data_IF_135317798710
#
_entry.id   IF_135317798710
#
_cell.length_a   1.000
_cell.length_b   1.000
_cell.length_c   1.000
_cell.angle_alpha   90.00
_cell.angle_beta   90.00
_cell.angle_gamma   90.00
#
_symmetry.space_group_name_H-M   'P 1'
#
loop_
_entity.id
_entity.type
_entity.pdbx_description
1 polymer ?
#
# COMPACT_ATOMS: atom_id res chain seq x y z
N UNK A 1 -21.47 -6.93 15.49
CA UNK A 1 -22.41 -6.04 14.48
C UNK A 1 -23.62 -5.83 15.12
N UNK A 2 -23.56 -4.07 15.17
CA UNK A 2 -25.06 -3.68 15.80
C UNK A 2 -26.32 -4.30 14.41
N UNK A 3 -27.37 -4.43 15.23
CA UNK A 3 -28.21 -4.13 13.94
C UNK A 3 -29.28 -3.74 14.62
N UNK A 4 -30.14 -2.81 13.53
CA UNK A 4 -31.44 -2.63 13.49
C UNK A 4 -32.37 -3.22 13.94
N UNK A 5 -33.43 -3.38 14.92
CA UNK A 5 -34.43 -3.80 15.25
C UNK A 5 -35.48 -2.96 14.82
N UNK A 6 -36.54 -3.22 13.54
CA UNK A 6 -37.78 -2.72 13.11
C UNK A 6 -38.52 -3.87 13.20
N UNK A 7 -39.85 -2.63 13.43
CA UNK A 7 -41.00 -3.79 14.18
C UNK A 7 -42.32 -3.64 13.00
N UNK A 8 -43.19 -4.99 12.90
CA UNK A 8 -44.36 -4.66 12.11
C UNK A 8 -44.74 -3.59 12.82
N UNK A 9 -45.54 -3.03 11.78
CA UNK A 9 -46.66 -1.75 11.86
C UNK A 9 -45.53 -0.70 12.64
N UNK A 10 -44.45 -0.19 12.87
CA UNK A 10 -43.38 0.91 12.82
C UNK A 10 -43.48 1.42 11.86
N UNK A 11 -43.09 2.85 11.67
CA UNK A 11 -43.16 3.99 10.94
C UNK A 11 -41.70 3.81 10.05
N UNK A 12 -41.20 3.02 9.23
CA UNK A 12 -40.19 3.22 8.91
C UNK A 12 -39.01 4.72 8.82
N UNK A 13 -37.99 4.48 8.99
CA UNK A 13 -37.54 5.80 9.03
C UNK A 13 -36.17 5.39 8.14
N UNK A 14 -35.25 6.38 7.54
CA UNK A 14 -34.59 6.67 6.74
C UNK A 14 -32.97 5.78 7.52
N UNK A 15 -33.35 6.30 8.92
CA UNK A 15 -32.11 5.76 9.73
C UNK A 15 -31.98 4.19 9.62
N UNK A 16 -33.15 3.44 9.47
CA UNK A 16 -33.23 2.36 9.58
C UNK A 16 -32.27 1.72 8.67
N UNK A 17 -32.04 2.31 7.89
CA UNK A 17 -31.45 2.05 6.53
C UNK A 17 -29.53 2.17 6.72
N UNK A 18 -30.29 3.35 6.69
CA UNK A 18 -28.46 4.50 7.09
C UNK A 18 -27.78 3.18 8.25
N UNK A 19 -28.27 3.05 9.25
CA UNK A 19 -27.89 2.40 10.28
C UNK A 19 -26.78 1.35 9.90
N UNK A 20 -27.64 0.73 9.50
CA UNK A 20 -27.36 -1.08 9.06
C UNK A 20 -25.84 -0.88 7.94
N UNK A 21 -26.01 0.00 7.09
CA UNK A 21 -24.97 0.56 6.12
C UNK A 21 -23.79 0.71 6.85
N UNK A 22 -23.59 1.71 8.29
CA UNK A 22 -22.81 2.10 8.75
C UNK A 22 -22.37 1.21 9.76
N UNK A 23 -23.28 0.37 10.36
CA UNK A 23 -22.78 -0.47 11.21
C UNK A 23 -21.69 -1.92 10.60
N UNK A 24 -22.22 -2.19 9.04
CA UNK A 24 -21.72 -3.18 7.96
C UNK A 24 -20.13 -2.73 8.12
N UNK A 25 -20.26 -1.32 7.30
CA UNK A 25 -18.70 -0.42 6.90
C UNK A 25 -17.75 -0.61 8.61
N UNK A 26 -18.29 -0.43 9.46
CA UNK A 26 -17.70 -0.69 11.15
C UNK A 26 -16.92 -2.69 11.16
N UNK A 27 -18.24 -2.97 10.98
CA UNK A 27 -17.54 -4.57 11.08
C UNK A 27 -16.52 -4.90 10.44
N UNK A 28 -16.38 -4.81 8.74
CA UNK A 28 -15.51 -5.10 8.22
C UNK A 28 -14.19 -4.11 8.34
N UNK A 29 -14.38 -3.35 8.71
CA UNK A 29 -13.03 -2.47 9.04
C UNK A 29 -12.46 -2.73 10.20
N UNK A 30 -13.11 -3.31 11.21
CA UNK A 30 -12.57 -4.01 12.21
C UNK A 30 -12.08 -5.03 12.00
N UNK A 31 -12.69 -6.32 11.37
CA UNK A 31 -11.80 -6.90 10.81
C UNK A 31 -10.49 -6.86 10.12
N UNK A 32 -10.58 -5.72 9.24
CA UNK A 32 -9.60 -5.80 8.27
C UNK A 32 -8.39 -4.89 9.34
N UNK A 33 -9.13 -4.08 10.31
CA UNK A 33 -7.78 -3.89 11.36
C UNK A 33 -7.44 -5.06 12.08
N UNK A 34 -8.17 -6.26 12.21
CA UNK A 34 -7.70 -7.13 13.28
C UNK A 34 -6.40 -7.95 12.56
N UNK A 35 -6.56 -7.89 11.20
CA UNK A 35 -5.18 -8.38 9.99
C UNK A 35 -3.92 -7.39 10.15
N UNK A 36 -4.52 -6.27 9.87
CA UNK A 36 -3.37 -4.98 9.29
C UNK A 36 -3.20 -3.93 10.77
N UNK A 37 -3.61 -3.86 11.69
CA UNK A 37 -3.80 -2.27 12.96
C UNK A 37 -4.54 -1.34 12.41
N UNK A 38 -3.69 -0.68 12.45
CA UNK A 38 -4.57 1.34 12.26
C UNK A 38 -3.50 1.98 11.24
N UNK A 39 -2.54 1.07 10.70
CA UNK A 39 -1.78 1.58 9.64
C UNK A 39 -2.35 1.71 8.17
N UNK A 40 -1.63 2.54 7.36
CA UNK A 40 -2.34 2.78 5.80
C UNK A 40 -1.73 1.77 4.96
N UNK A 41 -2.41 0.91 4.34
CA UNK A 41 -2.24 0.35 3.69
C UNK A 41 -2.52 -0.06 1.99
N UNK A 42 -1.63 -0.33 0.96
CA UNK A 42 -2.16 -0.35 -0.47
C UNK A 42 -2.16 -1.49 -1.15
N UNK A 43 -3.17 -1.89 -2.12
CA UNK A 43 -3.43 -3.14 -2.77
C UNK A 43 -3.70 -3.17 -4.07
N UNK A 44 -3.16 -3.84 -5.54
CA UNK A 44 -3.28 -3.18 -6.41
C UNK A 44 -2.63 -2.08 -6.48
N UNK A 45 -3.63 -1.19 -7.42
CA UNK A 45 -3.02 -0.08 -8.12
C UNK A 45 -1.18 -0.22 -8.88
N UNK A 46 -1.36 -1.03 -8.84
CA UNK A 46 0.11 -1.96 -10.16
C UNK A 46 -0.10 0.04 -11.30
N UNK A 47 1.05 -0.13 -11.05
CA UNK A 47 1.50 1.22 -12.14
C UNK A 47 2.43 0.60 -13.63
N UNK A 48 1.97 0.98 -14.65
CA UNK A 48 2.25 0.22 -16.24
C UNK A 48 2.48 1.13 -16.86
N UNK A 49 3.22 1.15 -18.04
CA UNK A 49 2.94 1.95 -19.21
C UNK A 49 1.56 1.28 -19.86
N UNK A 50 1.58 2.72 -20.88
CA UNK A 50 0.45 2.37 -21.43
C UNK A 50 0.73 1.40 -22.92
N UNK A 51 0.03 0.65 -23.31
CA UNK A 51 -0.18 -0.61 -24.65
C UNK A 51 -0.81 0.04 -26.18
N UNK A 52 -0.12 0.33 -26.59
CA UNK A 52 1.51 0.66 -27.42
C UNK A 52 1.79 1.93 -25.88
N UNK A 53 3.24 1.51 -25.75
CA UNK A 53 4.21 2.86 -25.48
C UNK A 53 3.89 3.98 -26.15
N UNK A 54 3.74 4.90 -24.91
CA UNK A 54 3.26 6.40 -24.98
C UNK A 54 4.09 7.08 -23.93
N UNK A 55 3.48 8.38 -23.75
CA UNK A 55 3.70 9.41 -22.53
C UNK A 55 2.38 8.49 -21.54
N UNK A 56 2.05 8.08 -21.37
CA UNK A 56 1.06 7.60 -20.49
C UNK A 56 1.65 6.33 -19.89
N UNK A 57 0.92 6.47 -18.44
CA UNK A 57 0.93 5.55 -17.51
C UNK A 57 -0.25 5.02 -17.10
N UNK A 58 -0.44 3.54 -16.48
CA UNK A 58 -2.24 3.25 -16.40
C UNK A 58 -1.63 2.73 -14.82
N UNK A 59 -2.40 3.35 -14.00
CA UNK A 59 -2.49 2.43 -12.52
C UNK A 59 -3.80 1.72 -12.69
N UNK A 60 -3.71 0.21 -12.28
CA UNK A 60 -4.52 -0.69 -12.33
C UNK A 60 -5.56 -0.13 -11.17
N UNK A 61 -6.69 -1.48 -11.17
CA UNK A 61 -7.46 -1.39 -10.26
C UNK A 61 -7.03 -1.82 -8.44
N UNK A 62 -7.62 -1.36 -7.87
CA UNK A 62 -7.10 -1.52 -6.47
C UNK A 62 -8.21 -1.22 -5.26
N UNK A 63 -6.87 -0.99 -4.00
CA UNK A 63 -7.75 -0.19 -2.65
C UNK A 63 -6.60 -0.09 -1.71
N UNK A 64 -7.10 1.25 -1.27
CA UNK A 64 -6.44 1.46 -0.39
C UNK A 64 -7.00 1.27 0.95
N UNK A 65 -6.52 0.56 2.18
CA UNK A 65 -6.89 0.64 3.97
C UNK A 65 -6.12 2.10 4.58
N UNK A 66 -7.30 2.59 5.21
CA UNK A 66 -6.79 3.90 5.78
C UNK A 66 -7.18 4.23 6.91
N UNK A 67 -7.04 4.85 7.95
CA UNK A 67 -7.79 5.03 9.53
C UNK A 67 -7.88 6.42 9.56
N UNK A 68 -9.42 5.94 9.08
CA UNK A 68 -10.35 7.26 9.03
C UNK A 68 -11.63 7.83 10.10
N UNK A 69 -12.28 9.08 9.84
CA UNK A 69 -13.49 9.75 10.98
C UNK A 69 -14.28 8.12 10.44
N UNK A 70 -15.21 7.75 11.38
CA UNK A 70 -16.40 6.84 10.96
C UNK A 70 -17.38 7.53 10.14
N UNK A 71 -17.62 9.08 9.83
CA UNK A 71 -18.20 9.96 9.07
C UNK A 71 -17.88 11.30 9.21
N UNK A 72 -16.81 11.74 8.41
CA UNK A 72 -15.97 12.77 8.13
C UNK A 72 -16.93 13.57 8.06
N UNK A 73 -18.23 13.92 7.20
CA UNK A 73 -19.24 14.73 7.03
C UNK A 73 -20.74 13.36 7.46
N UNK A 74 -22.16 14.58 7.57
CA UNK A 74 -23.12 14.41 8.01
C UNK A 74 -23.61 12.94 6.81
N UNK A 75 -23.58 11.48 7.38
CA UNK A 75 -24.72 10.50 6.25
C UNK A 75 -25.85 10.47 6.34
N UNK A 76 -26.57 11.75 5.26
CA UNK A 76 -27.98 12.21 4.65
C UNK A 76 -28.35 12.44 6.56
N UNK A 77 -29.62 11.66 7.29
CA UNK A 77 -29.95 12.13 8.59
C UNK A 77 -29.26 11.55 9.68
N UNK A 78 -27.60 11.03 9.49
CA UNK A 78 -27.09 10.88 10.31
C UNK A 78 -26.25 11.82 10.25
N UNK A 79 -26.05 12.30 12.25
CA UNK A 79 -24.68 12.97 11.67
C UNK A 79 -22.92 12.50 11.58
N UNK A 80 -22.37 13.66 11.59
CA UNK A 80 -20.90 12.98 11.19
C UNK A 80 -20.32 12.29 12.85
N UNK A 81 -19.62 11.60 12.44
CA UNK A 81 -18.97 10.66 13.87
C UNK A 81 -17.52 11.38 13.41
N UNK A 82 -16.93 12.83 14.26
CA UNK A 82 -15.56 12.77 13.92
C UNK A 82 -14.69 12.31 14.79
N UNK A 83 -15.16 11.82 16.00
CA UNK A 83 -14.43 11.24 17.10
C UNK A 83 -13.91 10.20 17.44
N UNK A 84 -14.66 8.96 16.51
CA UNK A 84 -14.71 7.78 16.26
C UNK A 84 -13.30 7.37 14.73
N UNK A 85 -13.06 6.59 14.95
CA UNK A 85 -11.57 5.93 14.01
C UNK A 85 -11.97 4.66 13.64
N UNK A 86 -11.95 4.35 12.32
CA UNK A 86 -11.96 3.24 11.58
C UNK A 86 -11.06 2.92 10.37
N UNK A 87 -10.70 1.32 10.44
CA UNK A 87 -9.62 1.39 8.86
C UNK A 87 -10.47 0.93 8.01
N UNK A 88 -11.03 2.19 7.44
CA UNK A 88 -11.83 2.22 6.28
C UNK A 88 -11.47 1.56 4.95
N UNK A 89 -11.86 1.24 3.82
CA UNK A 89 -11.86 0.37 2.58
C UNK A 89 -11.48 1.68 1.80
N UNK A 90 -11.10 2.00 0.94
CA UNK A 90 -11.39 3.20 -0.20
C UNK A 90 -11.07 2.00 -1.52
N UNK A 91 -11.70 2.00 -2.96
CA UNK A 91 -11.75 1.12 -3.87
C UNK A 91 -11.51 2.63 -4.74
N UNK A 92 -10.75 1.40 -5.98
CA UNK A 92 -10.68 1.80 -7.04
C UNK A 92 -10.91 0.59 -8.36
N UNK A 93 -12.28 0.73 -9.24
CA UNK A 93 -12.41 -0.67 -9.81
C UNK A 93 -12.28 -0.99 -11.21
N UNK A 94 -11.58 0.46 -11.27
CA UNK A 94 -11.00 0.50 -13.05
C UNK A 94 -9.93 1.52 -13.19
N UNK A 95 -8.92 1.26 -14.00
CA UNK A 95 -7.78 1.95 -14.21
C UNK A 95 -7.54 3.10 -14.64
N UNK A 96 -6.71 3.87 -14.04
CA UNK A 96 -6.58 5.64 -14.16
C UNK A 96 -5.45 5.87 -14.65
N UNK A 97 -5.48 6.38 -15.92
CA UNK A 97 -4.30 6.95 -17.11
C UNK A 97 -3.77 8.41 -16.77
N UNK A 98 -2.65 8.42 -16.24
CA UNK A 98 -2.15 9.74 -16.74
C UNK A 98 -1.47 10.34 -17.93
N UNK A 99 -1.16 10.85 -18.06
CA UNK A 99 -0.11 11.71 -19.06
C UNK A 99 0.67 12.59 -18.39
N UNK A 100 1.98 12.16 -19.00
CA UNK A 100 3.31 12.63 -18.48
C UNK A 100 3.57 13.71 -19.72
N UNK A 101 4.93 14.40 -19.00
CA UNK A 101 5.25 15.03 -20.20
C UNK A 101 6.73 15.11 -19.65
N UNK A 102 7.67 15.31 -20.71
CA UNK A 102 9.27 15.22 -20.83
C UNK A 102 9.67 16.27 -20.08
N UNK A 103 10.72 16.79 -19.80
CA UNK A 103 11.71 17.60 -19.62
C UNK A 103 12.01 18.29 -20.91
N UNK A 104 12.15 19.91 -21.22
CA UNK A 104 12.38 20.50 -22.52
C UNK A 104 14.11 20.46 -22.33
N UNK A 105 14.89 20.90 -21.41
CA UNK A 105 16.03 20.37 -21.50
C UNK A 105 16.95 18.88 -21.05
N UNK A 106 17.77 18.79 -22.48
CA UNK A 106 18.54 17.97 -22.54
C UNK A 106 19.43 17.91 -21.58
N UNK A 107 19.71 16.27 -21.11
CA UNK A 107 20.77 15.71 -19.76
C UNK A 107 19.88 16.17 -19.02
N UNK A 108 18.49 16.47 -18.47
CA UNK A 108 17.45 16.37 -17.48
C UNK A 108 16.91 15.36 -17.44
N UNK A 109 16.05 14.80 -16.48
CA UNK A 109 14.97 13.85 -15.65
C UNK A 109 14.36 14.79 -14.67
N UNK A 110 13.20 14.62 -14.63
CA UNK A 110 11.89 14.84 -13.85
C UNK A 110 11.28 13.61 -13.07
N UNK A 111 11.16 13.28 -11.59
CA UNK A 111 10.01 12.28 -11.28
C UNK A 111 8.97 12.92 -10.99
N UNK A 112 7.87 11.85 -11.18
CA UNK A 112 6.55 12.33 -10.53
C UNK A 112 6.18 11.66 -9.46
N UNK A 113 5.74 11.89 -8.99
CA UNK A 113 4.93 10.91 -7.58
C UNK A 113 3.50 10.67 -7.62
N UNK A 114 2.99 9.24 -8.08
CA UNK A 114 1.64 9.23 -7.94
C UNK A 114 1.70 8.92 -6.58
N UNK A 115 0.52 9.37 -5.93
CA UNK A 115 0.32 9.52 -4.51
C UNK A 115 -1.69 8.97 -4.50
N UNK A 116 -1.81 8.72 -3.07
CA UNK A 116 -3.04 7.59 -3.27
C UNK A 116 -3.61 8.42 -1.73
N UNK A 117 -4.79 8.59 -1.75
CA UNK A 117 -5.43 9.22 -0.48
C UNK A 117 -6.69 7.94 -0.65
N UNK A 118 -7.45 8.01 0.98
CA UNK A 118 -8.54 7.74 0.90
C UNK A 118 -10.06 8.74 0.74
N UNK A 119 -10.93 8.71 0.48
CA UNK A 119 -11.89 10.34 -0.05
C UNK A 119 -13.48 9.70 0.31
N UNK A 120 -14.02 10.11 1.11
CA UNK A 120 -15.90 9.85 1.27
C UNK A 120 -16.12 10.70 -0.19
N UNK A 121 -16.96 10.50 -0.77
CA UNK A 121 -17.70 10.96 -2.13
C UNK A 121 -18.94 10.65 -2.07
N UNK A 122 -19.99 11.88 -1.95
CA UNK A 122 -21.34 11.79 -2.26
C UNK A 122 -21.42 12.34 -3.90
N UNK A 123 -22.05 11.07 -4.39
CA UNK A 123 -22.47 11.20 -5.92
C UNK A 123 -23.94 10.95 -6.51
N UNK A 124 -24.22 10.60 -7.52
CA UNK A 124 -25.28 10.23 -7.73
C UNK A 124 -26.67 10.98 -7.45
N UNK A 125 -26.50 12.77 -7.36
CA UNK A 125 -27.34 13.58 -7.41
C UNK A 125 -28.38 13.34 -8.08
N UNK A 126 -29.78 13.88 -7.50
CA UNK A 126 -31.14 13.20 -8.55
C UNK A 126 -31.96 14.08 -6.99
N UNK A 127 -33.27 14.71 -7.90
CA UNK A 127 -34.24 15.15 -7.29
C UNK A 127 -35.10 13.70 -7.10
N UNK A 128 -35.11 13.89 -5.70
CA UNK A 128 -35.84 12.32 -5.30
C UNK A 128 -37.27 12.90 -4.87
N UNK A 129 -38.20 11.95 -4.74
CA UNK A 129 -39.58 11.93 -3.64
C UNK A 129 -39.59 12.15 -2.75
N UNK A 130 -40.37 12.72 -2.22
CA UNK A 130 -40.79 13.23 -0.72
C UNK A 130 -42.04 12.91 -0.35
N UNK A 131 -42.37 12.35 0.69
CA UNK A 131 -43.86 12.24 1.22
C UNK A 131 -44.80 13.76 1.04
N UNK A 132 -45.73 13.87 1.00
CA UNK A 132 -46.57 15.15 0.69
C UNK A 132 -47.64 14.88 1.36
N UNK A 133 -47.62 15.62 3.19
CA UNK A 133 -48.79 15.13 4.20
C UNK A 133 -49.76 16.27 4.03
N UNK A 134 -49.70 16.94 2.97
CA UNK A 134 -50.77 17.82 2.35
C UNK A 134 -51.58 17.11 1.43
N UNK A 135 -51.09 16.58 0.59
CA UNK A 135 -51.59 15.77 -0.29
C UNK A 135 -51.09 14.23 -0.86
N UNK A 136 -51.50 13.73 0.34
CA UNK A 136 -50.85 12.16 0.00
C UNK A 136 -50.88 11.49 -1.70
N UNK A 137 -51.54 11.69 -2.24
CA UNK A 137 -51.62 11.44 -3.80
C UNK A 137 -50.31 11.87 -4.72
N UNK A 138 -49.84 13.08 -4.33
CA UNK A 138 -48.86 13.50 -4.83
C UNK A 138 -47.77 14.05 -4.12
N UNK A 139 -46.91 12.96 -4.59
CA UNK A 139 -45.35 13.02 -3.73
C UNK A 139 -44.67 14.40 -4.22
N UNK A 140 -43.94 14.98 -3.28
CA UNK A 140 -42.89 16.47 -3.42
C UNK A 140 -41.53 16.09 -4.60
N UNK A 141 -41.85 16.85 -4.89
CA UNK A 141 -40.20 16.84 -5.94
C UNK A 141 -39.14 17.47 -5.37
N UNK A 142 -37.75 16.59 -4.45
CA UNK A 142 -37.07 16.89 -3.77
C UNK A 142 -37.77 17.46 -2.42
N UNK A 143 -36.79 17.62 -1.47
CA UNK A 143 -37.05 18.40 0.12
C UNK A 143 -38.20 19.43 -0.07
N UNK A 144 -38.99 18.95 0.84
CA UNK A 144 -40.62 20.29 0.88
C UNK A 144 -41.00 20.69 -0.42
N UNK A 145 -40.58 19.73 -1.21
CA UNK A 145 -41.08 20.14 -2.47
C UNK A 145 -40.99 21.15 -3.67
N UNK A 146 -39.67 21.58 -3.07
CA UNK A 146 -38.76 22.55 -4.19
C UNK A 146 -37.48 22.11 -5.31
N UNK A 147 -38.02 21.44 -5.60
CA UNK A 147 -36.79 20.50 -6.76
C UNK A 147 -35.45 20.49 -6.58
N UNK A 148 -35.30 20.66 -5.48
CA UNK A 148 -33.36 20.59 -5.07
C UNK A 148 -33.02 18.95 -5.02
N UNK A 149 -31.52 18.63 -6.04
CA UNK A 149 -31.10 17.23 -6.08
C UNK A 149 -30.75 16.81 -4.95
N UNK A 150 -30.35 15.96 -4.08
CA UNK A 150 -29.55 15.31 -3.69
C UNK A 150 -28.74 13.85 -3.56
N UNK A 151 -27.49 13.76 -2.85
CA UNK A 151 -26.65 12.58 -3.57
C UNK A 151 -27.36 11.36 -2.81
N UNK A 152 -27.26 10.26 -3.72
CA UNK A 152 -27.62 9.16 -3.32
C UNK A 152 -26.85 7.89 -3.21
N UNK A 153 -25.83 8.36 -3.07
CA UNK A 153 -24.94 7.15 -3.04
C UNK A 153 -23.37 7.83 -1.74
N UNK A 154 -22.96 7.50 -0.90
CA UNK A 154 -21.60 7.20 -0.74
C UNK A 154 -20.55 6.40 -0.80
N UNK A 155 -19.38 7.15 -1.80
CA UNK A 155 -18.37 5.90 -1.95
C UNK A 155 -17.42 6.29 -0.94
N UNK A 156 -16.56 5.53 -0.90
CA UNK A 156 -15.42 4.83 -0.32
C UNK A 156 -14.47 5.07 -1.54
N UNK A 157 -13.72 6.27 -1.62
CA UNK A 157 -13.02 5.95 -3.07
C UNK A 157 -11.10 5.77 -2.47
N UNK A 158 -10.99 5.34 -3.21
CA UNK A 158 -9.10 5.39 -3.38
C UNK A 158 -8.93 5.87 -4.51
N UNK A 159 -8.18 7.30 -3.90
CA UNK A 159 -8.51 8.48 -4.87
C UNK A 159 -6.68 8.66 -5.08
N UNK A 160 -6.62 8.76 -6.58
CA UNK A 160 -5.50 8.93 -7.11
C UNK A 160 -4.96 9.86 -7.48
N UNK A 161 -3.74 10.71 -7.36
CA UNK A 161 -3.15 11.90 -8.16
C UNK A 161 -1.63 11.76 -8.45
N UNK A 162 -1.30 12.69 -9.61
CA UNK A 162 -0.10 12.75 -9.99
C UNK A 162 0.22 13.79 -9.64
N UNK A 163 1.55 14.10 -9.00
CA UNK A 163 2.06 15.28 -8.57
C UNK A 163 3.62 15.19 -9.34
N UNK A 164 3.75 16.52 -10.32
CA UNK A 164 5.07 16.58 -11.44
C UNK A 164 6.08 16.98 -10.03
N UNK A 165 7.35 16.76 -9.75
CA UNK A 165 8.41 17.06 -9.40
C UNK A 165 9.51 18.38 -10.42
N UNK A 166 10.38 19.35 -9.98
CA UNK A 166 11.37 19.71 -10.38
C UNK A 166 12.22 19.00 -11.29
N UNK A 167 12.40 19.75 -12.33
CA UNK A 167 13.20 18.81 -13.45
C UNK A 167 14.52 19.16 -13.06
N UNK A 168 15.98 18.09 -13.24
CA UNK A 168 16.81 18.55 -12.63
C UNK A 168 18.22 17.79 -13.68
N UNK A 169 19.13 17.69 -13.74
CA UNK A 169 20.26 16.71 -13.86
C UNK A 169 20.01 15.68 -13.59
N UNK A 170 20.31 14.63 -14.71
CA UNK A 170 19.74 13.49 -14.79
C UNK A 170 20.58 12.64 -13.79
N UNK A 171 19.75 12.09 -12.62
CA UNK A 171 20.19 11.39 -11.80
C UNK A 171 20.43 12.43 -10.22
N UNK A 172 20.29 13.69 -10.37
CA UNK A 172 20.36 14.52 -9.26
C UNK A 172 18.44 14.98 -8.99
N UNK A 173 17.73 14.59 -9.59
CA UNK A 173 16.27 14.94 -9.45
C UNK A 173 15.36 14.22 -8.39
N UNK A 174 15.21 15.60 -7.74
CA UNK A 174 14.61 14.93 -6.55
C UNK A 174 12.67 14.35 -6.56
N UNK A 175 11.98 13.59 -5.91
CA UNK A 175 11.04 13.42 -6.15
C UNK A 175 10.22 14.10 -5.32
N UNK A 176 8.94 14.48 -5.43
CA UNK A 176 8.05 15.78 -4.95
C UNK A 176 7.93 14.75 -3.66
N UNK A 177 7.41 15.51 -2.56
CA UNK A 177 7.20 14.78 -1.36
C UNK A 177 5.59 14.81 -1.47
N UNK A 178 5.24 13.71 -0.81
CA UNK A 178 3.78 13.37 -0.46
C UNK A 178 2.75 14.86 0.03
N UNK A 179 1.82 15.27 -0.50
CA UNK A 179 0.84 15.93 -0.23
C UNK A 179 0.37 15.14 1.58
N UNK A 180 -0.56 16.24 2.13
CA UNK A 180 -1.19 15.99 3.84
C UNK A 180 -1.98 15.84 3.31
N UNK A 181 -2.42 14.16 4.06
CA UNK A 181 -3.53 13.02 3.68
C UNK A 181 -3.28 11.58 2.74
N UNK A 182 -2.05 12.24 1.77
CA UNK A 182 -1.32 10.97 0.57
C UNK A 182 -0.87 10.39 1.29
N UNK A 183 -0.18 9.11 0.27
CA UNK A 183 -0.13 8.07 0.94
C UNK A 183 0.81 7.79 -0.44
N UNK A 184 2.35 7.96 -0.62
CA UNK A 184 3.19 7.82 -1.93
C UNK A 184 2.85 6.43 -2.11
N UNK A 185 2.49 5.91 -3.79
CA UNK A 185 2.87 4.45 -4.14
C UNK A 185 3.83 4.29 -5.27
N UNK A 186 3.52 4.88 -6.28
CA UNK A 186 4.89 4.93 -7.17
C UNK A 186 5.98 5.94 -7.85
N UNK A 187 7.07 5.96 -8.52
CA UNK A 187 8.12 7.22 -8.96
C UNK A 187 8.03 7.00 -10.37
N UNK A 188 7.73 7.88 -11.06
CA UNK A 188 7.81 7.35 -12.37
C UNK A 188 9.20 8.74 -12.78
N UNK A 189 10.16 8.27 -13.23
CA UNK A 189 11.47 8.91 -14.15
C UNK A 189 11.19 9.44 -15.17
N UNK A 190 11.01 10.31 -15.51
CA UNK A 190 10.97 10.91 -17.20
C UNK A 190 11.73 11.77 -17.73
N UNK A 191 12.91 11.12 -18.68
CA UNK A 191 13.75 11.75 -19.26
C UNK A 191 13.89 13.14 -19.85
N UNK A 192 14.23 13.99 -20.22
CA UNK A 192 14.69 14.75 -21.56
C UNK A 192 14.20 14.16 -22.92
N UNK A 193 13.68 14.79 -24.15
CA UNK A 193 13.16 14.23 -25.00
C UNK A 193 12.44 12.83 -25.12
N UNK A 194 11.89 12.28 -24.29
CA UNK A 194 11.22 10.94 -23.73
C UNK A 194 9.92 11.12 -24.74
N UNK A 195 9.69 10.14 -25.95
CA UNK A 195 8.47 9.94 -25.99
C UNK A 195 7.70 8.69 -25.34
N UNK A 196 8.01 7.90 -25.08
CA UNK A 196 7.57 6.47 -24.43
C UNK A 196 7.75 6.48 -22.80
N UNK A 197 6.73 5.64 -22.21
CA UNK A 197 7.82 5.48 -20.76
C UNK A 197 7.36 3.91 -20.33
N UNK A 198 8.45 3.55 -20.32
CA UNK A 198 8.72 1.65 -20.17
C UNK A 198 8.80 1.24 -18.62
N UNK A 199 8.35 0.27 -18.04
CA UNK A 199 8.46 -0.58 -16.81
C UNK A 199 9.67 0.27 -16.41
N UNK A 200 11.23 0.32 -16.89
CA UNK A 200 12.30 0.99 -16.88
C UNK A 200 12.34 2.15 -15.73
N UNK A 201 11.19 2.97 -16.49
CA UNK A 201 11.17 3.92 -15.70
C UNK A 201 10.28 4.57 -14.30
N UNK A 202 9.71 3.11 -13.99
CA UNK A 202 8.73 2.97 -13.07
C UNK A 202 9.43 2.19 -11.94
N UNK A 203 9.05 2.91 -10.49
CA UNK A 203 9.22 2.26 -9.59
C UNK A 203 8.28 2.18 -8.58
N UNK A 204 8.53 1.52 -7.47
CA UNK A 204 7.89 1.96 -6.07
C UNK A 204 8.39 2.92 -5.29
N UNK A 205 7.53 3.82 -4.77
CA UNK A 205 8.08 4.43 -3.98
C UNK A 205 8.80 3.95 -2.85
N UNK A 206 9.48 5.07 -2.44
CA UNK A 206 10.27 4.47 -0.98
C UNK A 206 9.31 4.39 0.41
N UNK A 207 9.12 3.69 1.05
CA UNK A 207 8.15 2.88 2.21
C UNK A 207 6.14 3.20 1.51
N UNK A 208 6.25 2.97 -0.03
CA UNK A 208 4.90 2.64 -0.13
C UNK A 208 4.58 1.25 0.70
N UNK A 209 3.17 1.17 1.20
CA UNK A 209 2.74 0.36 2.56
C UNK A 209 1.76 -0.93 1.59
N UNK A 210 2.69 -1.53 0.35
CA UNK A 210 1.70 -2.51 -0.48
C UNK A 210 1.95 -3.68 0.20
N UNK A 211 0.66 -3.93 0.29
CA UNK A 211 0.70 -5.55 1.08
C UNK A 211 1.06 -6.58 -0.27
N UNK A 212 1.20 -7.86 0.06
CA UNK A 212 1.55 -8.91 -0.93
C UNK A 212 0.31 -8.98 -1.84
N UNK A 213 0.79 -9.35 -3.34
CA UNK A 213 -0.68 -9.01 -4.25
C UNK A 213 -1.37 -10.46 -4.10
N UNK A 214 -0.27 -11.34 -4.19
CA UNK A 214 -1.14 -12.91 -3.37
C UNK A 214 -1.79 -12.98 -1.80
N UNK A 215 -1.71 -11.39 -1.50
CA UNK A 215 -2.54 -11.66 0.08
C UNK A 215 -1.67 -12.08 1.08
N UNK A 216 -2.34 -11.45 2.25
CA UNK A 216 -1.47 -12.09 3.38
C UNK A 216 -1.04 -12.74 4.02
N UNK A 217 -1.51 -14.02 3.31
CA UNK A 217 -0.99 -15.13 3.99
C UNK A 217 0.03 -16.01 2.83
N UNK A 218 0.11 -15.60 1.66
CA UNK A 218 0.86 -16.69 0.84
C UNK A 218 2.32 -15.73 1.16
N UNK A 219 1.91 -14.38 1.17
CA UNK A 219 2.74 -13.28 1.50
C UNK A 219 3.86 -14.14 3.18
N UNK A 220 2.74 -14.32 4.51
CA UNK A 220 3.45 -14.77 5.20
C UNK A 220 4.10 -15.56 5.20
N UNK A 221 3.59 -16.99 4.45
CA UNK A 221 4.16 -18.32 4.32
C UNK A 221 5.09 -18.18 3.51
N UNK A 222 5.60 -17.60 2.79
CA UNK A 222 7.16 -16.87 1.72
C UNK A 222 7.85 -15.89 2.76
N UNK A 223 7.65 -15.26 3.47
CA UNK A 223 8.19 -14.38 4.50
C UNK A 223 8.70 -13.00 3.91
N UNK A 224 7.74 -12.77 2.49
CA UNK A 224 7.70 -11.63 2.14
C UNK A 224 7.49 -10.52 2.45
N UNK A 225 7.07 -10.50 3.79
CA UNK A 225 6.80 -9.21 4.65
C UNK A 225 8.36 -9.34 5.78
N UNK A 226 8.91 -9.65 5.59
CA UNK A 226 9.99 -10.10 6.68
C UNK A 226 11.67 -10.34 6.03
N UNK A 227 11.58 -10.60 4.58
CA UNK A 227 12.78 -10.71 4.09
C UNK A 227 12.74 -9.97 3.04
N UNK A 228 14.15 -9.68 2.68
CA UNK A 228 14.58 -8.45 1.54
C UNK A 228 16.26 -8.70 1.35
N UNK A 229 16.62 -7.83 0.08
CA UNK A 229 17.97 -8.02 0.12
C UNK A 229 18.54 -6.97 0.44
N UNK A 230 19.50 -6.78 0.38
CA UNK A 230 21.22 -5.98 1.24
C UNK A 230 21.29 -5.01 -0.21
N UNK A 231 21.14 -3.81 0.37
CA UNK A 231 21.74 -2.73 -0.81
C UNK A 231 22.85 -1.94 -0.28
N UNK A 232 23.32 -2.54 0.97
CA UNK A 232 24.42 -1.65 1.34
C UNK A 232 25.93 -1.76 1.22
N UNK A 233 26.82 -2.01 1.93
CA UNK A 233 27.84 -2.26 1.34
C UNK A 233 28.53 -3.08 2.52
N UNK A 234 30.32 -3.76 2.06
CA UNK A 234 30.87 -5.02 3.03
C UNK A 234 30.19 -4.42 4.87
N UNK A 235 30.25 -5.00 5.49
CA UNK A 235 30.03 -5.11 7.17
C UNK A 235 28.66 -3.98 6.90
N UNK A 236 28.24 -2.93 6.68
CA UNK A 236 27.07 -2.31 6.50
C UNK A 236 25.87 -2.31 5.85
N UNK A 237 25.24 -3.35 6.19
CA UNK A 237 24.01 -3.82 5.40
C UNK A 237 22.90 -2.91 6.06
N UNK A 238 22.07 -2.67 4.57
CA UNK A 238 21.02 -1.82 4.67
C UNK A 238 19.75 -2.30 3.42
N UNK A 239 18.63 -2.76 4.53
CA UNK A 239 17.39 -3.62 3.33
C UNK A 239 16.21 -2.90 3.82
N UNK A 240 15.50 -2.66 2.82
CA UNK A 240 14.23 -2.11 3.18
C UNK A 240 13.50 -3.30 2.63
N UNK A 241 11.57 -3.38 3.96
CA UNK A 241 11.21 -4.58 3.76
C UNK A 241 9.93 -3.51 3.02
N UNK A 242 9.26 -5.07 2.75
CA UNK A 242 7.90 -3.98 2.31
C UNK A 242 6.33 -4.84 2.76
N UNK A 243 5.48 -4.31 3.59
CA UNK A 243 5.40 -3.15 3.85
C UNK A 243 6.56 -2.82 4.63
N UNK A 244 7.26 -1.20 4.84
CA UNK A 244 8.23 -0.71 6.08
C UNK A 244 8.19 -0.86 7.63
N UNK A 245 9.12 -1.51 7.95
CA UNK A 245 9.34 -2.02 9.19
C UNK A 245 9.59 -0.21 9.75
N UNK A 246 8.92 0.10 10.60
CA UNK A 246 8.95 1.40 11.29
C UNK A 246 9.81 1.27 11.98
N UNK A 247 9.28 -0.03 13.54
CA UNK A 247 10.71 0.37 14.69
C UNK A 247 10.86 -1.28 14.67
N UNK A 248 12.09 -1.55 15.41
CA UNK A 248 12.35 -2.59 15.88
C UNK A 248 11.93 -3.20 17.36
N UNK A 249 11.44 -3.98 17.91
CA UNK A 249 10.72 -4.57 18.65
C UNK A 249 11.55 -5.80 19.02
N UNK A 250 11.88 -6.33 20.45
CA UNK A 250 12.15 -7.48 21.20
C UNK A 250 11.24 -8.48 20.31
N UNK A 251 11.92 -9.61 20.71
CA UNK A 251 10.84 -10.89 19.46
C UNK A 251 11.23 -10.39 17.95
N UNK A 252 11.64 -9.82 17.40
CA UNK A 252 10.98 -9.47 15.77
C UNK A 252 12.23 -10.17 15.31
N UNK A 253 11.72 -11.13 14.25
CA UNK A 253 12.89 -12.25 13.63
C UNK A 253 13.19 -11.24 11.78
N UNK A 254 14.31 -10.85 11.63
CA UNK A 254 14.05 -10.07 9.67
C UNK A 254 15.07 -11.21 9.34
N UNK A 255 15.06 -11.61 8.31
CA UNK A 255 15.80 -11.91 7.35
C UNK A 255 16.36 -11.18 6.14
N UNK A 256 17.40 -11.49 5.64
CA UNK A 256 18.30 -10.83 4.16
C UNK A 256 19.14 -11.71 3.51
N UNK A 257 19.01 -11.57 2.16
CA UNK A 257 19.96 -11.69 1.55
C UNK A 257 21.12 -10.78 1.30
N UNK A 258 22.20 -11.18 1.89
CA UNK A 258 24.09 -10.51 1.93
C UNK A 258 24.20 -9.95 0.64
N UNK A 259 24.73 -8.71 0.08
CA UNK A 259 24.92 -8.34 -1.39
C UNK A 259 26.78 -9.02 -1.05
N UNK A 260 27.53 -8.72 0.43
CA UNK A 260 28.48 -8.74 0.38
C UNK A 260 28.86 -9.82 1.94
N UNK A 261 29.63 -10.61 1.59
CA UNK A 261 30.49 -11.40 2.62
C UNK A 261 30.76 -10.22 3.77
N UNK A 262 30.85 -10.67 4.89
CA UNK A 262 31.15 -9.75 6.22
C UNK A 262 32.89 -10.20 6.20
N UNK A 263 33.37 -9.12 6.61
CA UNK A 263 35.01 -9.58 7.26
C UNK A 263 35.01 -8.81 8.41
N UNK A 264 34.52 -8.47 9.36
CA UNK A 264 34.40 -8.36 10.41
C UNK A 264 32.90 -7.76 11.38
N UNK A 265 33.13 -6.86 12.41
CA UNK A 265 32.26 -6.66 13.26
C UNK A 265 30.99 -5.70 11.69
N UNK A 266 29.20 -5.93 12.25
CA UNK A 266 29.13 -5.63 11.13
C UNK A 266 27.67 -4.97 11.59
N UNK A 267 27.21 -3.94 11.42
CA UNK A 267 25.86 -2.97 10.96
C UNK A 267 24.40 -3.76 9.97
N UNK A 268 23.49 -3.07 10.91
CA UNK A 268 22.20 -3.63 9.74
C UNK A 268 21.59 -1.97 10.24
N UNK A 269 20.47 -1.85 8.82
CA UNK A 269 19.46 -0.65 8.91
C UNK A 269 18.61 -1.35 8.31
N UNK A 270 17.48 -1.61 8.80
CA UNK A 270 15.83 -1.57 7.97
C UNK A 270 15.70 -0.58 7.89
N UNK A 271 14.65 -0.47 6.52
CA UNK A 271 13.59 0.81 6.07
C UNK A 271 14.52 2.25 6.53
N UNK A 272 15.88 2.44 6.03
CA UNK A 272 16.49 3.00 6.65
C UNK A 272 16.67 4.31 8.63
N UNK A 273 16.35 3.38 8.68
CA UNK A 273 16.46 3.69 10.72
C UNK A 273 17.97 3.57 10.75
N UNK A 274 17.57 4.13 11.93
CA UNK A 274 18.95 4.17 13.21
C UNK A 274 19.80 2.82 12.70
N UNK A 275 21.25 2.78 12.43
CA UNK A 275 22.09 2.00 12.22
C UNK A 275 22.37 0.90 13.56
N UNK A 276 22.27 -0.29 13.53
CA UNK A 276 22.54 -0.92 14.90
C UNK A 276 23.32 -1.90 14.58
N UNK A 277 24.27 -2.14 15.49
CA UNK A 277 25.38 -3.28 15.32
C UNK A 277 24.58 -5.08 15.32
N UNK A 278 25.05 -5.92 14.80
CA UNK A 278 24.86 -7.10 14.75
C UNK A 278 25.51 -7.75 15.52
N UNK A 279 25.04 -9.02 16.21
CA UNK A 279 25.99 -9.77 16.90
C UNK A 279 25.85 -11.15 16.50
N UNK A 280 26.96 -11.79 17.29
CA UNK A 280 26.84 -13.11 16.72
C UNK A 280 26.07 -13.67 18.07
N UNK A 281 25.35 -14.95 17.46
CA UNK A 281 24.82 -15.72 18.40
C UNK A 281 25.56 -16.00 20.10
N UNK A 282 26.69 -15.63 20.24
CA UNK A 282 27.11 -15.88 21.44
C UNK A 282 27.46 -14.39 22.10
N UNK A 283 26.73 -13.48 21.68
CA UNK A 283 26.94 -11.76 21.77
C UNK A 283 27.44 -11.51 21.66
N UNK A 284 28.62 -11.75 20.96
CA UNK A 284 29.91 -10.61 20.57
C UNK A 284 30.00 -10.40 19.00
N UNK A 285 30.62 -9.40 19.01
CA UNK A 285 30.60 -8.80 17.45
C UNK A 285 30.87 -9.42 16.49
N UNK A 286 30.35 -9.77 15.14
CA UNK A 286 30.89 -10.19 14.47
C UNK A 286 32.35 -10.64 14.03
N UNK A 287 32.49 -11.82 13.34
CA UNK A 287 33.59 -12.05 12.61
C UNK A 287 33.76 -12.85 11.45
N UNK A 288 35.16 -12.19 10.56
CA UNK A 288 34.57 -12.32 9.35
C UNK A 288 34.03 -13.72 9.00
N UNK A 289 33.17 -13.70 7.92
CA UNK A 289 33.12 -15.03 7.32
C UNK A 289 31.29 -15.48 7.98
N UNK A 290 30.80 -15.07 8.86
CA UNK A 290 29.81 -15.31 9.54
C UNK A 290 28.40 -14.93 8.68
N UNK A 291 28.87 -13.62 8.25
CA UNK A 291 27.70 -13.93 6.80
C UNK A 291 27.98 -14.07 5.74
N UNK A 292 27.74 -14.69 4.68
CA UNK A 292 27.88 -14.92 3.66
C UNK A 292 26.88 -14.68 2.38
N UNK A 293 27.57 -13.74 1.28
CA UNK A 293 26.81 -13.37 -0.03
C UNK A 293 26.69 -14.72 -0.49
N UNK A 294 25.57 -15.14 -0.84
CA UNK A 294 25.58 -15.95 -1.87
C UNK A 294 24.62 -15.61 -2.93
N UNK A 295 25.59 -15.77 -4.21
CA UNK A 295 25.21 -15.81 -5.01
C UNK A 295 24.65 -16.65 -5.98
N UNK A 296 23.15 -17.32 -5.83
CA UNK A 296 22.55 -17.82 -6.97
C UNK A 296 22.90 -18.05 -8.09
N UNK A 297 23.18 -19.38 -8.16
CA UNK A 297 23.39 -19.84 -9.64
C UNK A 297 22.16 -20.40 -9.98
N UNK A 298 20.90 -19.76 -10.70
CA UNK A 298 20.08 -20.42 -11.33
C UNK A 298 20.57 -21.47 -12.40
N UNK A 299 21.14 -22.80 -12.44
CA UNK A 299 20.82 -23.60 -13.61
C UNK A 299 19.82 -24.80 -12.71
N UNK A 300 18.56 -24.88 -12.71
CA UNK A 300 17.63 -26.19 -13.10
C UNK A 300 17.90 -26.98 -14.44
N UNK A 301 19.03 -27.28 -14.18
CA UNK A 301 19.27 -28.25 -15.66
C UNK A 301 18.95 -29.49 -15.14
N UNK A 302 17.75 -30.36 -15.49
CA UNK A 302 17.57 -31.73 -14.79
C UNK A 302 17.76 -32.06 -13.41
N UNK A 303 16.76 -32.27 -12.50
CA UNK A 303 16.34 -32.87 -10.94
C UNK A 303 15.69 -34.03 -11.93
N UNK A 304 15.84 -34.74 -12.09
CA UNK A 304 14.52 -36.27 -11.61
C UNK A 304 14.03 -36.09 -10.94
N UNK A 305 12.87 -36.38 -11.25
CA UNK A 305 11.78 -36.50 -10.22
C UNK A 305 11.82 -37.62 -9.23
N UNK A 306 12.63 -37.19 -8.09
CA UNK A 306 13.20 -38.43 -6.86
C UNK A 306 13.84 -37.68 -5.97
N UNK A 307 14.54 -36.69 -5.79
CA UNK A 307 15.50 -36.01 -5.02
C UNK A 307 15.05 -34.84 -4.65
N UNK A 308 13.63 -34.64 -3.84
CA UNK A 308 13.52 -33.17 -2.82
C UNK A 308 13.80 -33.44 -1.71
N UNK A 309 14.35 -32.37 -1.06
CA UNK A 309 14.60 -31.63 0.46
C UNK A 309 14.80 -32.47 1.33
N UNK A 310 16.67 -32.45 1.94
CA UNK A 310 16.54 -31.93 2.90
C UNK A 310 17.66 -30.64 3.31
N UNK A 311 16.94 -29.81 3.61
CA UNK A 311 17.15 -28.56 3.82
C UNK A 311 17.44 -28.62 5.83
N UNK A 312 18.67 -29.64 6.08
CA UNK A 312 19.13 -29.63 7.91
C UNK A 312 20.36 -29.17 7.63
N UNK A 313 20.20 -27.97 8.08
CA UNK A 313 21.72 -27.47 9.89
C UNK A 313 22.44 -27.91 8.65
N UNK A 314 24.14 -26.35 9.16
CA UNK A 314 24.76 -26.18 9.21
C UNK A 314 25.27 -27.49 10.06
N UNK A 315 25.60 -28.58 10.25
CA UNK A 315 26.52 -28.96 11.30
C UNK A 315 27.93 -28.65 10.64
N UNK A 316 28.75 -27.67 11.52
CA UNK A 316 30.28 -27.78 11.65
C UNK A 316 30.77 -29.38 11.61
N UNK A 317 31.50 -30.19 10.72
CA UNK A 317 32.58 -31.18 11.16
C UNK A 317 33.52 -30.64 11.01
N UNK A 318 34.28 -29.33 11.57
CA UNK A 318 35.61 -29.34 12.31
C UNK A 318 36.26 -30.88 12.43
N UNK A 319 36.71 -32.06 12.18
CA UNK A 319 37.05 -33.40 13.01
C UNK A 319 38.39 -33.73 11.99
N UNK A 320 39.13 -33.25 12.17
CA UNK A 320 40.59 -34.08 11.74
C UNK A 320 40.56 -35.73 12.19
N UNK A 321 41.12 -36.44 11.21
CA UNK A 321 41.37 -37.60 11.57
C UNK A 321 42.24 -37.81 10.30
N UNK A 322 44.15 -37.48 10.47
CA UNK A 322 45.22 -38.36 10.08
C UNK A 322 45.01 -39.95 9.83
N UNK A 323 45.08 -40.49 9.06
CA UNK A 323 46.05 -41.72 8.59
C UNK A 323 45.38 -42.38 7.42
#
# INVERSE_FOLDING_TARGET
MDRQIVYPGAIPLDKDLLYTNKNTMIGLAKLSASLMGSSTYLRGLECTPSSPASMTVNIAEGEIYSLENIDGTAYSSLDADTVNSILKQGLILSATSFTLSAPATTGQSRNYLVQVTYTDIDTDSEVLPYYNSGNPSVAYSGPEGNGATQDTVRSGECSIALKAGVAAVTGTQITPATDNGYTAAWVITVPAGATTITTANISQAVSAPFIPASGLVDGIQKKLLTHGSDTGSANAYRVNYSPAIAALTDGMELSFKAAFSNTGASTFSQNGLTVSPIFSVGGGALKGGEIVSVKWFTEFGHLNRGDMLTSEQHRCSNEKKKF
#
